data_IF_899661941566
#
_entry.id   IF_899661941566
#
_cell.length_a   1.000
_cell.length_b   1.000
_cell.length_c   1.000
_cell.angle_alpha   90.00
_cell.angle_beta   90.00
_cell.angle_gamma   90.00
#
_symmetry.space_group_name_H-M   'P 1'
#
loop_
_entity.id
_entity.type
_entity.pdbx_description
1 polymer ?
#
# COMPACT_ATOMS: atom_id res chain seq x y z
N UNK A 1 14.98 -39.47 24.43
CA UNK A 1 14.40 -38.42 24.17
C UNK A 1 13.45 -38.68 22.81
N UNK A 2 12.39 -38.54 23.21
CA UNK A 2 11.33 -38.67 21.84
C UNK A 2 10.55 -37.57 21.45
N UNK A 3 11.53 -37.57 20.39
CA UNK A 3 11.01 -37.17 18.96
C UNK A 3 9.51 -36.48 18.66
N UNK A 4 8.61 -35.89 18.94
CA UNK A 4 7.10 -36.13 18.65
C UNK A 4 7.36 -36.00 17.46
N UNK A 5 6.84 -37.32 16.52
CA UNK A 5 6.27 -37.31 15.08
C UNK A 5 5.20 -36.02 14.75
N UNK A 6 5.12 -35.19 13.82
CA UNK A 6 4.14 -34.82 13.54
C UNK A 6 3.39 -35.01 12.47
N UNK A 7 2.19 -34.89 11.89
CA UNK A 7 1.81 -35.29 10.73
C UNK A 7 1.69 -34.18 9.90
N UNK A 8 2.42 -34.75 8.38
CA UNK A 8 2.24 -33.61 7.54
C UNK A 8 0.69 -33.29 6.96
N UNK A 9 0.19 -32.02 7.51
CA UNK A 9 -1.18 -31.61 6.93
C UNK A 9 -0.92 -31.94 5.71
N UNK A 10 -0.35 -31.70 4.48
CA UNK A 10 -0.79 -31.96 3.19
C UNK A 10 -0.81 -33.29 2.69
N UNK A 11 0.09 -34.31 3.21
CA UNK A 11 0.42 -35.67 2.70
C UNK A 11 -0.65 -36.60 3.50
N UNK A 12 -0.59 -36.52 4.92
CA UNK A 12 -0.94 -37.22 6.45
C UNK A 12 0.64 -38.51 6.63
N UNK A 13 1.55 -37.88 6.12
CA UNK A 13 2.66 -39.16 6.21
C UNK A 13 3.50 -38.53 7.66
N UNK A 14 4.33 -39.04 8.73
CA UNK A 14 4.62 -39.08 9.69
C UNK A 14 6.06 -38.42 9.52
N UNK A 15 6.64 -36.86 9.95
CA UNK A 15 7.41 -36.03 9.86
C UNK A 15 8.41 -35.46 11.12
N UNK A 16 9.21 -35.94 11.68
CA UNK A 16 10.60 -35.41 12.39
C UNK A 16 11.31 -33.71 11.81
N UNK A 17 10.39 -33.35 11.44
CA UNK A 17 11.50 -32.03 11.43
C UNK A 17 10.40 -30.87 10.69
N UNK A 18 11.44 -29.42 10.44
CA UNK A 18 10.11 -28.26 9.86
C UNK A 18 10.12 -28.31 8.44
N UNK A 19 10.11 -29.67 7.29
CA UNK A 19 9.28 -29.61 6.34
C UNK A 19 9.28 -31.40 6.32
N UNK A 20 8.03 -31.52 5.46
CA UNK A 20 7.82 -33.05 5.21
C UNK A 20 8.47 -33.35 4.11
N UNK A 21 9.44 -34.87 4.39
CA UNK A 21 10.15 -35.47 3.50
C UNK A 21 9.95 -35.96 2.64
N UNK A 22 8.21 -36.14 2.37
CA UNK A 22 7.10 -36.79 1.43
C UNK A 22 6.77 -35.84 0.04
N UNK A 23 6.84 -34.27 0.36
CA UNK A 23 5.67 -33.19 -0.04
C UNK A 23 6.32 -32.15 -0.31
N UNK A 24 8.02 -31.51 0.57
CA UNK A 24 8.09 -30.67 1.06
C UNK A 24 7.63 -29.84 1.40
N UNK A 25 6.17 -29.54 2.09
CA UNK A 25 5.42 -28.93 3.27
C UNK A 25 6.05 -28.62 3.59
N UNK A 26 6.27 -26.99 4.08
CA UNK A 26 6.70 -26.45 5.49
C UNK A 26 6.15 -27.06 7.09
N UNK A 27 6.14 -27.39 7.93
CA UNK A 27 5.79 -28.30 9.78
C UNK A 27 5.67 -26.96 10.25
N UNK A 28 6.90 -26.58 10.18
CA UNK A 28 6.74 -25.37 11.30
C UNK A 28 6.29 -24.41 10.69
N UNK A 29 5.01 -23.49 11.24
CA UNK A 29 4.51 -22.64 10.54
C UNK A 29 5.02 -20.91 11.37
N UNK A 30 5.88 -20.22 10.78
CA UNK A 30 6.42 -18.73 11.71
C UNK A 30 4.80 -17.99 11.29
N UNK A 31 4.64 -16.98 12.33
CA UNK A 31 3.51 -16.24 12.08
C UNK A 31 3.74 -14.86 10.72
N UNK A 32 3.13 -15.29 9.67
CA UNK A 32 3.72 -14.32 8.99
C UNK A 32 3.57 -12.75 9.25
N UNK A 33 2.62 -12.34 10.38
CA UNK A 33 2.96 -11.00 10.80
C UNK A 33 3.58 -10.14 11.86
N UNK A 34 4.37 -11.59 12.56
CA UNK A 34 5.51 -11.34 13.81
C UNK A 34 6.59 -12.10 13.65
N UNK A 35 6.90 -13.05 12.96
CA UNK A 35 7.49 -14.02 12.62
C UNK A 35 8.00 -14.86 13.47
N UNK A 36 6.85 -15.05 14.96
CA UNK A 36 6.83 -15.74 16.06
C UNK A 36 6.63 -17.24 15.45
N UNK A 37 7.39 -18.07 16.18
CA UNK A 37 7.06 -19.62 15.84
C UNK A 37 5.54 -19.63 16.08
N UNK A 38 4.71 -20.89 15.53
CA UNK A 38 3.11 -20.81 15.65
C UNK A 38 3.44 -22.26 15.96
N UNK A 39 2.52 -22.99 16.51
CA UNK A 39 2.05 -24.46 17.01
C UNK A 39 1.46 -25.43 14.99
N UNK A 40 1.57 -25.83 15.00
CA UNK A 40 1.07 -26.90 13.56
C UNK A 40 -0.37 -26.68 13.61
N UNK A 41 -1.52 -25.94 12.98
CA UNK A 41 -3.07 -26.52 13.43
C UNK A 41 -3.33 -25.57 14.12
N UNK A 42 -2.99 -24.41 14.68
CA UNK A 42 -3.16 -23.27 15.16
C UNK A 42 -4.03 -22.65 14.24
N UNK A 43 -5.12 -21.88 14.96
CA UNK A 43 -6.08 -21.19 13.45
C UNK A 43 -5.73 -19.87 13.90
N UNK A 44 -5.09 -18.98 15.56
CA UNK A 44 -4.39 -17.56 15.64
C UNK A 44 -3.40 -17.55 16.01
N UNK A 45 -2.68 -16.82 15.97
CA UNK A 45 -1.31 -16.37 16.24
C UNK A 45 -1.03 -16.41 18.18
N UNK A 46 -0.70 -16.82 18.52
CA UNK A 46 -0.91 -16.09 20.49
C UNK A 46 -0.03 -14.83 20.46
N UNK A 47 0.56 -14.16 19.89
CA UNK A 47 1.41 -13.21 20.16
C UNK A 47 0.65 -11.90 19.18
N UNK A 48 0.44 -11.90 18.48
CA UNK A 48 -0.09 -10.99 17.58
C UNK A 48 -1.62 -11.10 17.18
N UNK A 49 -2.41 -12.07 17.48
CA UNK A 49 -3.98 -12.56 17.22
C UNK A 49 -4.05 -12.34 15.68
N UNK A 50 -3.31 -12.65 14.84
CA UNK A 50 -3.76 -13.17 12.91
C UNK A 50 -3.87 -14.40 12.80
N UNK A 51 -5.22 -14.25 11.95
CA UNK A 51 -5.64 -15.31 11.66
C UNK A 51 -4.82 -16.40 10.83
N UNK A 52 -4.18 -17.68 11.10
CA UNK A 52 -3.47 -18.59 10.40
C UNK A 52 -3.85 -19.41 9.29
N UNK A 53 -5.24 -19.52 9.37
CA UNK A 53 -6.07 -20.32 8.35
C UNK A 53 -6.00 -19.73 7.27
N UNK A 54 -5.17 -20.93 5.91
CA UNK A 54 -5.20 -20.94 4.34
C UNK A 54 -6.10 -20.08 3.94
N UNK A 55 -5.73 -19.33 3.02
CA UNK A 55 -7.30 -18.70 2.27
C UNK A 55 -7.85 -19.48 1.48
N UNK A 56 -9.04 -19.50 1.23
CA UNK A 56 -10.19 -20.26 0.73
C UNK A 56 -9.61 -20.24 -0.81
N UNK A 57 -10.20 -21.31 -1.22
CA UNK A 57 -9.09 -21.36 -2.54
C UNK A 57 -10.16 -20.28 -3.96
N UNK A 58 -9.24 -19.75 -4.60
CA UNK A 58 -9.97 -19.29 -5.41
C UNK A 58 -11.15 -19.42 -6.00
N UNK A 59 -12.18 -18.90 -6.39
CA UNK A 59 -13.50 -18.73 -6.83
C UNK A 59 -13.38 -19.20 -8.30
N UNK A 60 -13.30 -20.19 -9.04
CA UNK A 60 -13.39 -20.42 -10.27
C UNK A 60 -14.35 -19.54 -10.93
N UNK A 61 -14.19 -18.38 -11.67
CA UNK A 61 -15.57 -17.69 -12.31
C UNK A 61 -15.45 -18.18 -13.84
N UNK A 62 -16.67 -18.83 -13.60
CA UNK A 62 -16.76 -19.33 -15.29
C UNK A 62 -17.16 -18.30 -16.09
N UNK A 63 -16.64 -18.18 -17.41
CA UNK A 63 -16.20 -17.44 -18.73
C UNK A 63 -17.52 -16.88 -18.87
N UNK A 64 -19.04 -17.38 -18.64
CA UNK A 64 -20.86 -16.84 -19.01
C UNK A 64 -20.95 -15.89 -17.90
N UNK A 65 -20.17 -15.93 -16.97
CA UNK A 65 -20.60 -15.12 -16.20
C UNK A 65 -19.77 -13.87 -16.51
N UNK A 66 -18.60 -13.56 -17.00
CA UNK A 66 -17.73 -12.62 -17.39
C UNK A 66 -18.23 -11.91 -18.63
N UNK A 67 -19.22 -12.37 -19.05
CA UNK A 67 -19.66 -12.19 -21.11
C UNK A 67 -20.54 -11.16 -20.30
N UNK A 68 -21.43 -11.60 -19.46
CA UNK A 68 -22.74 -10.80 -19.09
C UNK A 68 -22.38 -9.37 -18.40
N UNK A 69 -21.31 -9.48 -17.47
CA UNK A 69 -20.73 -7.73 -17.30
C UNK A 69 -20.08 -7.50 -17.88
N UNK A 70 -19.27 -7.54 -18.76
CA UNK A 70 -18.89 -6.55 -19.93
C UNK A 70 -19.98 -5.84 -21.23
N UNK A 71 -21.12 -7.07 -21.26
CA UNK A 71 -22.06 -6.61 -21.82
C UNK A 71 -22.52 -5.38 -21.20
N UNK A 72 -22.91 -5.12 -19.90
CA UNK A 72 -23.43 -3.93 -19.14
C UNK A 72 -22.65 -2.74 -18.70
N UNK A 73 -21.63 -3.37 -18.95
CA UNK A 73 -20.43 -2.21 -18.65
C UNK A 73 -20.22 -1.10 -19.95
N UNK A 74 -20.67 -1.87 -21.37
CA UNK A 74 -20.40 -1.08 -22.85
C UNK A 74 -21.51 -0.21 -22.82
N UNK A 75 -22.63 -1.29 -22.74
CA UNK A 75 -23.94 -0.19 -22.55
C UNK A 75 -23.90 1.03 -21.67
N UNK A 76 -23.78 0.81 -20.35
CA UNK A 76 -23.22 2.37 -19.58
C UNK A 76 -22.80 3.35 -19.99
N UNK A 77 -21.35 2.90 -20.49
CA UNK A 77 -20.27 3.54 -21.22
C UNK A 77 -21.34 4.62 -22.45
N UNK A 78 -21.41 3.56 -23.55
CA UNK A 78 -22.44 4.31 -24.45
C UNK A 78 -23.21 5.23 -24.19
N UNK A 79 -23.99 5.27 -23.01
CA UNK A 79 -25.47 6.03 -22.96
C UNK A 79 -24.69 7.10 -21.70
N UNK A 80 -24.01 6.81 -20.89
CA UNK A 80 -23.02 8.32 -20.70
C UNK A 80 -22.22 9.09 -21.72
N UNK A 81 -22.12 8.70 -22.88
CA UNK A 81 -21.24 9.45 -23.94
C UNK A 81 -22.86 10.41 -24.72
N UNK A 82 -23.95 9.68 -25.19
CA UNK A 82 -24.82 9.94 -25.58
C UNK A 82 -25.41 11.02 -24.66
N UNK A 83 -25.87 10.81 -23.49
CA UNK A 83 -26.02 12.22 -22.03
C UNK A 83 -25.41 13.36 -22.74
N UNK A 84 -23.73 13.21 -22.55
CA UNK A 84 -22.87 14.31 -22.64
C UNK A 84 -23.21 15.01 -23.71
N UNK A 85 -23.19 14.42 -24.68
CA UNK A 85 -23.29 14.97 -26.15
C UNK A 85 -24.51 15.49 -26.19
N UNK A 86 -25.53 15.66 -25.30
CA UNK A 86 -27.08 16.12 -25.68
C UNK A 86 -27.14 17.56 -24.52
N UNK A 87 -25.85 17.67 -23.48
CA UNK A 87 -25.76 18.83 -23.12
C UNK A 87 -24.58 19.97 -23.54
N UNK A 88 -24.44 19.24 -24.57
CA UNK A 88 -22.99 20.46 -24.85
C UNK A 88 -23.44 21.46 -25.88
N UNK A 89 -24.72 21.63 -26.01
CA UNK A 89 -25.33 22.59 -27.05
C UNK A 89 -25.47 24.04 -26.60
N UNK A 90 -24.49 24.41 -25.69
CA UNK A 90 -24.93 26.02 -25.04
C UNK A 90 -23.83 26.37 -23.86
N UNK A 91 -22.98 27.22 -24.79
CA UNK A 91 -22.06 28.26 -23.56
C UNK A 91 -20.89 27.90 -23.98
N UNK A 92 -20.15 29.28 -24.32
CA UNK A 92 -18.66 29.57 -24.52
C UNK A 92 -17.96 29.44 -22.95
N UNK A 93 -17.34 28.06 -23.15
CA UNK A 93 -16.47 28.48 -22.08
C UNK A 93 -15.34 29.21 -21.80
N UNK A 94 -15.37 30.20 -20.77
CA UNK A 94 -13.72 31.04 -20.39
C UNK A 94 -12.31 30.22 -20.68
N UNK A 95 -11.68 30.26 -21.53
CA UNK A 95 -10.24 29.97 -21.17
C UNK A 95 -10.05 28.92 -20.29
N UNK A 96 -9.31 27.90 -20.18
CA UNK A 96 -8.89 27.60 -18.58
C UNK A 96 -7.91 28.18 -18.23
N UNK A 97 -7.64 28.94 -17.07
CA UNK A 97 -6.53 29.14 -16.28
C UNK A 97 -5.56 28.07 -16.31
N UNK A 98 -4.36 28.48 -17.33
CA UNK A 98 -3.15 27.97 -17.10
C UNK A 98 -2.59 27.71 -15.98
N UNK A 99 -2.56 26.89 -14.97
CA UNK A 99 -1.41 26.46 -13.62
C UNK A 99 0.08 26.82 -14.04
N UNK A 100 0.36 27.43 -13.49
CA UNK A 100 1.88 28.12 -13.11
C UNK A 100 2.31 26.40 -13.34
N UNK A 101 3.56 26.69 -14.19
CA UNK A 101 4.29 25.18 -14.31
C UNK A 101 4.85 24.54 -13.22
N UNK A 102 4.32 23.93 -12.49
CA UNK A 102 3.92 23.24 -10.99
C UNK A 102 4.28 21.76 -11.78
N UNK A 103 5.32 21.05 -12.08
CA UNK A 103 5.44 19.77 -12.09
C UNK A 103 4.64 18.50 -12.69
N UNK A 104 4.42 18.85 -14.31
CA UNK A 104 3.32 18.14 -14.49
C UNK A 104 4.13 16.83 -14.46
N UNK A 105 3.26 15.43 -14.06
CA UNK A 105 3.46 14.08 -14.21
C UNK A 105 4.13 13.56 -15.19
N UNK A 106 5.12 12.98 -15.45
CA UNK A 106 5.98 12.52 -17.09
C UNK A 106 5.05 11.76 -17.65
N UNK A 107 4.14 11.96 -18.83
CA UNK A 107 3.87 10.84 -19.94
C UNK A 107 4.25 9.83 -19.62
N UNK A 108 3.84 8.46 -19.89
CA UNK A 108 3.81 7.17 -19.53
C UNK A 108 4.55 6.85 -20.70
N UNK A 109 5.77 6.28 -20.69
CA UNK A 109 6.52 6.11 -21.76
C UNK A 109 7.88 6.88 -21.59
N UNK A 110 7.62 8.42 -21.09
CA UNK A 110 8.51 9.25 -21.14
C UNK A 110 10.11 9.53 -20.52
N UNK A 111 11.28 9.52 -21.21
CA UNK A 111 12.37 9.49 -20.20
C UNK A 111 12.30 10.66 -19.19
N UNK A 112 12.75 9.77 -17.64
CA UNK A 112 12.97 10.99 -16.60
C UNK A 112 14.78 11.25 -17.02
N UNK A 113 14.75 12.78 -17.07
CA UNK A 113 15.43 13.80 -16.76
C UNK A 113 15.61 13.90 -15.63
N UNK A 114 17.28 13.20 -14.74
CA UNK A 114 17.47 13.46 -13.75
C UNK A 114 18.45 14.70 -13.88
N UNK A 115 19.72 14.78 -15.21
CA UNK A 115 20.68 15.70 -15.06
C UNK A 115 21.19 17.13 -14.71
N UNK A 116 19.93 17.68 -14.74
CA UNK A 116 19.52 19.28 -13.57
C UNK A 116 19.29 18.98 -12.09
N UNK A 117 19.05 17.70 -11.83
CA UNK A 117 18.11 17.98 -10.53
C UNK A 117 19.21 17.57 -9.39
N UNK A 118 19.05 18.04 -8.11
CA UNK A 118 19.44 17.63 -7.01
C UNK A 118 19.32 16.09 -6.70
N UNK A 119 20.42 15.87 -6.30
CA UNK A 119 20.36 14.27 -5.95
C UNK A 119 18.81 13.52 -4.68
N UNK A 120 18.20 14.46 -4.15
CA UNK A 120 16.90 14.76 -3.61
C UNK A 120 15.81 14.96 -4.53
N UNK A 121 15.72 15.64 -4.80
CA UNK A 121 14.81 15.61 -6.48
C UNK A 121 15.07 14.72 -6.97
N UNK A 122 16.11 14.48 -8.05
CA UNK A 122 15.90 13.28 -8.86
C UNK A 122 15.01 11.58 -8.01
N UNK A 123 15.24 11.78 -6.61
CA UNK A 123 14.51 10.54 -5.72
C UNK A 123 13.61 10.73 -6.01
N UNK A 124 12.66 11.84 -5.39
CA UNK A 124 11.26 12.56 -5.46
C UNK A 124 10.93 12.05 -7.08
N UNK A 125 11.26 12.82 -7.96
CA UNK A 125 10.76 12.62 -9.19
C UNK A 125 10.63 11.00 -10.11
N UNK A 126 11.47 10.29 -9.39
CA UNK A 126 11.22 8.60 -9.31
C UNK A 126 10.61 8.20 -8.58
N UNK A 127 10.34 8.65 -7.86
CA UNK A 127 9.11 8.29 -6.50
C UNK A 127 7.93 8.63 -7.09
N UNK A 128 7.61 9.82 -7.53
CA UNK A 128 6.09 10.42 -8.53
C UNK A 128 5.97 9.65 -9.64
N UNK A 129 6.75 9.04 -10.21
CA UNK A 129 6.68 8.18 -11.39
C UNK A 129 6.21 6.68 -10.91
N UNK A 130 6.92 6.52 -9.59
CA UNK A 130 6.43 5.23 -9.39
C UNK A 130 4.93 5.04 -8.93
N UNK A 131 4.11 6.52 -7.89
CA UNK A 131 3.35 6.35 -7.78
C UNK A 131 2.17 6.71 -8.40
N UNK A 132 2.69 7.29 -9.63
CA UNK A 132 1.52 7.95 -10.53
C UNK A 132 1.33 6.72 -11.70
N UNK A 133 2.39 5.66 -11.69
CA UNK A 133 1.77 4.30 -12.61
C UNK A 133 0.77 3.67 -11.51
N UNK A 134 1.54 3.25 -10.19
CA UNK A 134 0.53 2.71 -9.72
C UNK A 134 -0.23 3.24 -9.41
N UNK A 135 -1.04 4.30 -9.10
CA UNK A 135 -2.48 4.46 -9.51
C UNK A 135 -3.23 4.68 -10.58
N UNK A 136 -2.43 4.69 -11.59
CA UNK A 136 -3.09 4.17 -12.92
C UNK A 136 -3.56 2.64 -13.00
N UNK A 137 -2.61 1.87 -12.02
CA UNK A 137 -2.98 0.22 -12.06
C UNK A 137 -2.01 -0.17 -13.10
N UNK A 138 -0.70 0.89 -13.64
CA UNK A 138 0.13 0.22 -14.65
C UNK A 138 1.06 -0.53 -13.38
N UNK A 139 1.37 -1.94 -13.18
CA UNK A 139 1.98 -2.25 -12.18
C UNK A 139 3.20 -2.38 -12.76
N UNK A 140 3.03 -2.58 -14.36
CA UNK A 140 4.78 -3.24 -14.95
C UNK A 140 5.47 -1.81 -15.08
N UNK A 141 5.02 -0.30 -15.21
CA UNK A 141 5.90 0.35 -15.22
C UNK A 141 6.51 0.76 -13.68
N UNK A 142 5.36 0.67 -12.86
CA UNK A 142 5.58 0.88 -11.47
C UNK A 142 7.02 0.06 -10.80
N UNK A 143 6.46 -1.27 -11.21
CA UNK A 143 7.72 -2.34 -10.79
C UNK A 143 9.28 -1.87 -11.36
N UNK A 144 9.15 -1.74 -12.80
CA UNK A 144 10.49 -1.01 -13.99
C UNK A 144 10.84 0.27 -12.89
N UNK A 145 10.27 1.09 -12.42
CA UNK A 145 10.71 2.33 -11.89
C UNK A 145 11.45 2.06 -10.11
N UNK A 146 10.48 1.26 -9.82
CA UNK A 146 10.76 0.90 -7.98
C UNK A 146 11.98 0.68 -7.51
N UNK A 147 12.71 0.39 -8.10
CA UNK A 147 13.83 -0.08 -8.07
C UNK A 147 15.06 0.73 -8.08
N UNK A 148 14.71 1.83 -9.21
CA UNK A 148 16.01 2.98 -9.30
C UNK A 148 15.41 4.13 -8.60
N UNK A 149 14.11 4.09 -8.00
CA UNK A 149 14.18 5.11 -7.12
C UNK A 149 14.17 5.02 -5.72
N UNK A 150 14.22 3.32 -4.96
CA UNK A 150 15.39 3.16 -3.97
C UNK A 150 16.38 3.40 -4.04
N UNK A 151 17.30 2.76 -4.96
CA UNK A 151 18.17 3.50 -5.20
C UNK A 151 19.04 4.83 -5.27
N UNK A 152 18.12 5.28 -5.80
CA UNK A 152 18.11 7.23 -5.51
C UNK A 152 17.95 7.44 -4.48
N UNK A 153 17.03 7.00 -3.38
CA UNK A 153 16.78 7.36 -1.84
C UNK A 153 18.14 7.29 -1.24
N UNK A 154 18.93 5.50 -1.40
CA UNK A 154 19.95 5.50 -0.63
C UNK A 154 21.12 5.82 -0.87
N UNK A 155 21.01 6.74 -2.05
CA UNK A 155 22.28 7.36 -2.58
C UNK A 155 22.54 8.65 -1.79
N UNK A 156 20.98 8.92 -1.23
CA UNK A 156 20.98 10.18 -0.27
C UNK A 156 21.79 9.85 1.31
N UNK A 157 21.98 8.83 1.78
CA UNK A 157 22.78 8.35 2.75
C UNK A 157 21.69 8.89 3.68
N UNK A 158 21.95 10.01 5.05
CA UNK A 158 20.82 10.05 5.51
C UNK A 158 19.43 10.21 5.44
N UNK A 159 18.27 9.54 5.59
CA UNK A 159 17.06 10.19 5.15
C UNK A 159 16.46 10.62 6.43
N UNK A 160 15.60 11.82 5.93
CA UNK A 160 14.41 12.68 6.35
C UNK A 160 13.27 11.25 7.11
N UNK A 161 12.27 12.39 7.45
CA UNK A 161 11.20 11.31 7.69
C UNK A 161 9.99 11.10 6.35
N UNK A 162 10.21 12.40 5.73
CA UNK A 162 9.40 12.21 4.36
C UNK A 162 10.23 10.96 3.61
N UNK A 163 11.73 11.50 3.04
CA UNK A 163 12.26 10.05 2.37
C UNK A 163 11.83 9.04 2.36
N UNK A 164 12.04 8.28 4.36
CA UNK A 164 11.28 7.34 4.63
C UNK A 164 9.95 6.84 4.24
N UNK A 165 9.12 7.96 4.48
CA UNK A 165 7.55 7.48 3.51
C UNK A 165 7.72 7.13 2.57
N UNK A 166 8.36 7.83 1.28
CA UNK A 166 8.22 7.71 0.22
C UNK A 166 8.99 6.58 0.16
N UNK A 167 10.15 5.79 0.36
CA UNK A 167 10.65 4.46 0.54
C UNK A 167 10.02 3.85 0.93
N UNK A 168 9.27 3.94 2.02
CA UNK A 168 7.99 2.82 2.64
C UNK A 168 7.28 2.73 1.43
N UNK A 169 6.50 3.58 1.13
CA UNK A 169 5.06 3.69 0.16
C UNK A 169 6.25 3.02 -1.31
N UNK A 170 6.83 2.98 -1.60
CA UNK A 170 8.18 2.29 -2.92
C UNK A 170 7.94 0.82 -2.56
N UNK A 171 8.75 0.51 -1.68
CA UNK A 171 8.45 -1.16 -0.80
C UNK A 171 6.89 -1.79 -0.81
N UNK A 172 6.12 -0.78 -0.58
CA UNK A 172 4.36 -0.97 -0.57
C UNK A 172 3.87 -1.46 -1.83
N UNK A 173 4.62 -0.93 -2.70
CA UNK A 173 3.88 -1.08 -4.18
C UNK A 173 4.80 -2.59 -4.65
N UNK A 174 5.91 -2.97 -4.00
CA UNK A 174 6.50 -4.38 -4.46
C UNK A 174 5.79 -5.35 -3.60
N UNK A 175 5.14 -4.80 -2.91
CA UNK A 175 4.62 -5.96 -1.84
C UNK A 175 5.16 -6.32 -0.74
N UNK A 176 7.05 -5.83 -0.10
CA UNK A 176 7.84 -5.90 0.24
C UNK A 176 6.87 -5.22 2.00
N UNK A 177 6.30 -6.03 2.28
CA UNK A 177 5.82 -5.25 3.62
C UNK A 177 6.51 -5.78 5.24
N UNK A 178 7.69 -6.07 4.62
CA UNK A 178 8.71 -6.41 5.69
C UNK A 178 9.52 -4.85 5.97
N UNK A 179 9.82 -4.35 4.21
CA UNK A 179 10.97 -3.25 4.49
C UNK A 179 10.24 -1.84 4.79
N UNK A 180 9.01 -2.24 4.25
CA UNK A 180 8.06 -1.11 4.70
C UNK A 180 7.95 -0.54 6.21
N UNK A 181 7.76 -1.88 6.99
CA UNK A 181 7.64 -1.80 8.43
C UNK A 181 9.12 -1.16 8.96
N UNK A 182 9.93 -1.67 8.24
CA UNK A 182 11.66 -0.82 8.81
C UNK A 182 11.61 -0.11 8.50
N UNK A 183 11.10 0.89 7.41
CA UNK A 183 10.91 2.59 7.45
C UNK A 183 9.69 2.95 8.43
N UNK A 184 8.43 2.56 8.56
CA UNK A 184 8.29 2.66 9.81
C UNK A 184 8.62 2.63 11.29
N UNK A 185 9.26 1.46 11.41
CA UNK A 185 10.17 2.06 12.75
C UNK A 185 11.15 3.14 12.79
N UNK A 186 11.38 3.26 12.14
CA UNK A 186 12.95 4.17 12.07
C UNK A 186 11.88 5.74 12.02
N UNK A 187 10.91 6.08 11.17
CA UNK A 187 10.04 7.19 10.91
C UNK A 187 9.71 7.79 13.05
N UNK A 188 9.09 6.01 13.48
CA UNK A 188 8.09 6.14 14.44
C UNK A 188 9.71 6.35 15.77
N UNK A 189 10.49 6.06 15.30
CA UNK A 189 11.93 6.21 16.11
C UNK A 189 11.89 7.87 16.60
N UNK A 190 12.09 8.48 15.26
CA UNK A 190 12.50 9.73 15.15
C UNK A 190 11.44 10.99 15.14
N UNK A 191 10.36 10.40 15.05
CA UNK A 191 8.96 11.21 15.33
C UNK A 191 7.86 10.41 15.80
N UNK A 192 7.70 9.86 16.98
CA UNK A 192 6.70 9.12 16.99
C UNK A 192 5.19 8.84 16.91
N UNK A 193 4.53 10.64 17.03
CA UNK A 193 3.65 11.05 16.57
C UNK A 193 3.25 11.45 14.92
N UNK A 194 4.04 11.45 14.21
CA UNK A 194 4.15 12.21 13.09
C UNK A 194 3.30 11.25 12.07
N UNK A 195 2.28 11.99 11.00
CA UNK A 195 1.12 11.83 10.73
C UNK A 195 1.26 10.97 9.46
N UNK A 196 2.22 10.71 9.00
CA UNK A 196 2.83 10.22 7.74
C UNK A 196 2.91 8.55 8.31
N UNK A 197 3.57 8.31 9.31
CA UNK A 197 3.62 7.04 10.19
C UNK A 197 2.48 6.38 10.34
N UNK A 198 0.78 7.31 10.85
CA UNK A 198 -0.09 6.52 11.54
C UNK A 198 -0.60 6.35 9.62
N UNK A 199 -0.32 7.00 9.04
CA UNK A 199 -1.40 6.19 7.72
C UNK A 199 -0.33 5.64 6.66
N UNK A 200 0.88 4.95 6.86
CA UNK A 200 1.54 3.53 6.73
C UNK A 200 1.33 2.88 7.24
N UNK A 201 0.78 2.88 8.93
CA UNK A 201 0.60 1.69 9.98
C UNK A 201 -1.18 1.65 9.10
N UNK A 202 -1.57 2.01 8.74
CA UNK A 202 -3.05 2.18 8.83
C UNK A 202 -2.83 1.20 7.31
N UNK A 203 -2.29 1.46 6.47
CA UNK A 203 -2.11 1.13 4.95
C UNK A 203 -1.55 -0.65 5.22
N UNK A 204 -0.66 -0.55 5.78
CA UNK A 204 0.19 -2.23 6.63
C UNK A 204 -1.19 -2.66 7.23
N UNK A 205 -1.65 -1.95 8.06
CA UNK A 205 -2.77 -3.06 8.50
C UNK A 205 -3.70 -3.34 7.61
N UNK A 206 -4.36 -2.81 6.57
CA UNK A 206 -5.40 -3.11 5.64
C UNK A 206 -4.62 -4.11 4.64
N UNK A 207 -3.91 -3.83 4.14
CA UNK A 207 -2.64 -5.14 3.55
C UNK A 207 -2.62 -6.59 4.26
N UNK A 208 -2.61 -6.36 5.62
CA UNK A 208 -2.69 -7.50 6.21
C UNK A 208 -3.64 -8.23 6.83
N UNK A 209 -5.02 -7.08 6.20
CA UNK A 209 -6.46 -7.86 6.95
C UNK A 209 -6.92 -7.49 7.95
N UNK A 210 -5.66 -7.05 8.84
CA UNK A 210 -6.02 -6.30 10.20
C UNK A 210 -6.71 -4.82 10.44
N UNK A 211 -7.67 -5.30 10.08
CA UNK A 211 -9.23 -4.12 10.44
C UNK A 211 -8.78 -3.82 11.83
N UNK A 212 -8.43 -4.04 13.42
CA UNK A 212 -7.99 -3.98 14.26
C UNK A 212 -7.38 -2.73 14.39
N UNK A 213 -5.96 -3.13 13.69
CA UNK A 213 -5.18 -2.16 13.60
C UNK A 213 -5.32 -1.39 13.11
N UNK A 214 -6.09 -1.41 11.36
CA UNK A 214 -6.26 -0.18 10.88
C UNK A 214 -7.27 0.98 11.68
N UNK A 215 -8.41 0.55 12.44
CA UNK A 215 -8.95 1.53 13.43
C UNK A 215 -7.88 1.56 14.49
N UNK A 216 -7.16 1.10 14.89
CA UNK A 216 -6.08 2.16 15.90
C UNK A 216 -5.13 2.94 14.84
N UNK A 217 -5.11 2.83 14.01
CA UNK A 217 -4.34 3.69 13.58
C UNK A 217 -4.86 5.10 12.93
N UNK A 218 -6.16 5.14 12.55
CA UNK A 218 -7.02 6.17 12.62
C UNK A 218 -7.09 6.80 13.64
N UNK A 219 -7.28 6.00 15.00
CA UNK A 219 -7.54 6.84 16.16
C UNK A 219 -6.54 7.29 16.25
N UNK A 220 -5.22 7.00 16.69
CA UNK A 220 -4.03 7.73 16.96
C UNK A 220 -3.77 9.45 15.98
N UNK A 221 -4.11 9.17 14.56
CA UNK A 221 -3.87 9.91 13.83
C UNK A 221 -4.47 11.18 14.06
N UNK A 222 -6.10 10.76 14.71
CA UNK A 222 -6.98 12.27 14.83
C UNK A 222 -6.49 12.43 16.13
N UNK A 223 -6.06 11.64 16.98
CA UNK A 223 -5.42 12.24 18.61
C UNK A 223 -3.95 12.97 18.57
N UNK A 224 -3.47 12.82 17.44
CA UNK A 224 -2.37 13.32 17.40
C UNK A 224 -2.19 14.72 15.88
N UNK A 225 -3.17 15.09 15.55
CA UNK A 225 -3.49 15.46 14.35
C UNK A 225 -3.03 17.14 14.76
N UNK A 226 -4.25 17.81 15.48
CA UNK A 226 -3.88 19.46 15.66
C UNK A 226 -2.59 19.90 16.30
N UNK A 227 -1.61 18.64 16.96
CA UNK A 227 -0.86 19.03 17.99
C UNK A 227 0.54 18.96 16.39
N UNK A 228 0.52 18.13 15.38
CA UNK A 228 1.08 17.58 14.54
C UNK A 228 1.10 18.89 13.81
N UNK A 229 0.27 19.59 12.64
CA UNK A 229 0.09 19.91 11.96
C UNK A 229 0.41 21.53 12.73
N UNK A 230 0.48 22.02 13.87
CA UNK A 230 0.52 23.13 14.63
C UNK A 230 2.41 22.89 14.90
N UNK A 231 3.13 21.95 14.77
CA UNK A 231 4.17 21.60 14.04
C UNK A 231 4.80 22.66 12.83
N UNK A 232 4.30 22.83 11.83
CA UNK A 232 3.74 23.18 10.55
C UNK A 232 5.30 22.74 9.67
N UNK A 233 4.98 21.58 9.73
CA UNK A 233 6.73 20.53 9.19
C UNK A 233 5.77 20.17 7.76
N UNK A 234 7.17 20.98 7.20
CA UNK A 234 7.01 20.87 5.42
C UNK A 234 6.56 19.74 4.62
N UNK A 235 7.08 18.58 4.90
CA UNK A 235 6.28 17.43 4.61
C UNK A 235 5.13 17.35 4.41
N UNK A 236 4.39 18.04 5.55
CA UNK A 236 2.89 18.66 5.28
C UNK A 236 1.92 18.58 4.91
N UNK A 237 3.10 19.80 4.09
CA UNK A 237 2.56 20.47 3.10
C UNK A 237 2.62 19.89 1.42
N UNK A 238 3.69 19.20 1.55
CA UNK A 238 3.86 18.38 0.60
C UNK A 238 2.46 17.35 0.09
N UNK A 239 2.19 16.34 1.67
CA UNK A 239 1.05 15.72 1.78
C UNK A 239 -0.05 16.66 1.79
N UNK A 240 -0.24 17.49 2.03
CA UNK A 240 -1.47 18.08 2.50
C UNK A 240 -2.76 17.27 2.26
N UNK A 241 -3.08 16.96 1.11
CA UNK A 241 -4.73 16.41 0.31
C UNK A 241 -4.64 15.45 0.72
N UNK A 242 -3.41 14.44 0.70
CA UNK A 242 -3.28 12.65 1.26
C UNK A 242 -3.85 12.88 2.78
N UNK A 243 -3.07 14.23 3.23
CA UNK A 243 -3.28 13.98 4.95
C UNK A 243 -4.55 14.11 4.90
N UNK A 244 -5.70 15.33 4.68
CA UNK A 244 -6.95 15.85 4.63
C UNK A 244 -7.72 14.07 4.39
N UNK A 245 -7.54 14.06 2.96
CA UNK A 245 -8.34 12.49 2.89
C UNK A 245 -8.22 11.60 3.89
N UNK A 246 -7.24 11.39 3.99
CA UNK A 246 -6.60 10.07 4.86
C UNK A 246 -7.59 10.96 6.52
N UNK A 247 -7.67 12.05 7.14
CA UNK A 247 -8.58 12.82 8.11
C UNK A 247 -10.60 11.92 7.81
N UNK A 248 -10.27 12.66 6.74
CA UNK A 248 -11.95 12.37 6.68
C UNK A 248 -12.12 10.81 6.46
N UNK A 249 -11.62 10.19 6.17
CA UNK A 249 -11.90 8.54 6.25
C UNK A 249 -11.32 7.59 7.62
N UNK A 250 -10.51 8.61 8.72
CA UNK A 250 -10.59 8.60 9.69
C UNK A 250 -11.79 8.69 10.85
N UNK A 251 -12.08 10.09 10.62
CA UNK A 251 -13.47 10.35 10.89
C UNK A 251 -14.79 9.28 10.47
N UNK A 252 -14.73 8.88 9.18
CA UNK A 252 -16.11 8.52 8.82
C UNK A 252 -15.52 7.05 9.61
N UNK A 253 -14.65 6.31 9.74
CA UNK A 253 -14.00 4.62 10.49
C UNK A 253 -14.42 4.93 12.27
N UNK A 254 -14.59 6.37 12.26
CA UNK A 254 -14.71 6.57 13.91
C UNK A 254 -15.83 6.45 14.87
N UNK A 255 -16.48 7.27 13.74
CA UNK A 255 -17.82 7.10 12.99
C UNK A 255 -19.33 6.44 12.90
N UNK A 256 -18.84 5.12 12.74
CA UNK A 256 -19.12 4.57 11.90
C UNK A 256 -20.32 5.28 10.61
N UNK A 257 -20.31 6.50 10.56
CA UNK A 257 -20.55 6.34 9.19
C UNK A 257 -20.01 5.74 7.95
N UNK A 258 -20.46 4.90 7.51
CA UNK A 258 -20.84 4.60 5.70
C UNK A 258 -20.95 5.54 4.86
#
# INVERSE_FOLDING_TARGET
>A
MNAKSIQCPSCGKSVAGNFCSHCGTPIVSVCPSCDSEVKPGTRVCHECGTSLTAPAAPMRWNAQTIASWVAIGIATIALTVALAALFDRGGGVPAPFSPPAAARAPAPGEPVDLSSMSPRQAADRLFNRVMAANERGDTVEALKFAPMALQAYDGLGTLDNDARYHVALIHMVGEDIKSTRAQLDKLRQSAPNHLLGFMLEQQIAERSGNKNGAARAYKAFLAAYDAEMAQGRAEYQDHGSNIERFREAAQASVTGKK
#
